data_IF_275278517321
#
_entry.id   IF_275278517321
#
_cell.length_a   1.000
_cell.length_b   1.000
_cell.length_c   1.000
_cell.angle_alpha   90.00
_cell.angle_beta   90.00
_cell.angle_gamma   90.00
#
_symmetry.space_group_name_H-M   'P 1'
#
loop_
_entity.id
_entity.type
_entity.pdbx_description
1 polymer ?
#
# COMPACT_ATOMS: atom_id res chain seq x y z
N UNK A 1 22.31 5.50 -6.39
CA UNK A 1 22.81 5.32 -5.64
C UNK A 1 21.53 4.84 -4.80
N UNK A 2 20.59 4.41 -5.13
CA UNK A 2 19.66 3.37 -4.62
C UNK A 2 20.03 1.78 -4.33
N UNK A 3 20.34 1.29 -5.66
CA UNK A 3 21.22 0.49 -6.23
C UNK A 3 22.32 -0.24 -5.44
N UNK A 4 23.20 0.62 -5.13
CA UNK A 4 24.27 0.60 -3.95
C UNK A 4 23.98 0.35 -2.73
N UNK A 5 22.82 0.59 -2.09
CA UNK A 5 22.38 0.07 -0.91
C UNK A 5 21.92 -1.32 -1.04
N UNK A 6 21.16 -1.16 -2.43
CA UNK A 6 20.84 -2.94 -2.52
C UNK A 6 21.68 -3.91 -2.81
N UNK A 7 22.89 -4.00 -2.94
CA UNK A 7 24.00 -4.73 -3.44
C UNK A 7 24.38 -4.71 -2.22
N UNK A 8 24.51 -4.42 -1.19
CA UNK A 8 25.40 -3.98 -0.07
C UNK A 8 24.45 -4.74 1.11
N UNK A 9 23.13 -4.80 1.46
CA UNK A 9 21.87 -5.66 1.79
C UNK A 9 21.87 -6.80 1.52
N UNK A 10 21.89 -7.31 0.08
CA UNK A 10 22.00 -8.77 -0.36
C UNK A 10 23.68 -9.40 -0.03
N UNK A 11 24.54 -8.70 -0.32
CA UNK A 11 26.06 -9.40 0.47
C UNK A 11 26.24 -9.69 1.60
N UNK A 12 25.71 -8.30 2.47
CA UNK A 12 25.68 -8.53 3.88
C UNK A 12 25.04 -9.96 4.59
N UNK A 13 24.44 -10.16 3.94
CA UNK A 13 23.71 -11.49 4.01
C UNK A 13 22.21 -10.93 5.34
N UNK A 14 21.52 -9.91 5.30
CA UNK A 14 20.81 -9.45 6.44
C UNK A 14 19.26 -9.42 5.28
N UNK A 15 19.66 -9.17 3.60
CA UNK A 15 18.43 -9.70 2.50
C UNK A 15 17.74 -8.28 3.04
N UNK A 16 16.75 -8.07 1.56
CA UNK A 16 16.10 -7.17 1.36
C UNK A 16 14.23 -7.47 2.12
N UNK A 17 14.05 -6.84 2.81
CA UNK A 17 12.49 -6.81 3.60
C UNK A 17 11.82 -7.04 2.09
N UNK A 18 10.63 -8.87 2.42
CA UNK A 18 9.64 -8.86 1.25
C UNK A 18 9.08 -7.92 1.01
N UNK A 19 8.16 -6.85 2.00
CA UNK A 19 7.63 -5.73 1.64
C UNK A 19 7.92 -4.72 0.76
N UNK A 20 9.29 -4.70 0.23
CA UNK A 20 10.14 -3.91 -0.71
C UNK A 20 9.61 -4.42 -1.92
N UNK A 21 9.09 -5.76 -2.05
CA UNK A 21 9.11 -6.24 -3.25
C UNK A 21 8.04 -6.29 -4.32
N UNK A 22 8.18 -6.10 -5.71
CA UNK A 22 6.41 -5.46 -6.38
C UNK A 22 6.09 -6.92 -6.53
N UNK A 23 4.51 -7.06 -5.63
CA UNK A 23 3.83 -8.30 -5.94
C UNK A 23 3.06 -8.52 -7.09
N UNK A 24 2.99 -9.26 -8.17
CA UNK A 24 2.33 -8.61 -9.67
C UNK A 24 0.22 -9.33 -8.84
N UNK A 25 -0.29 -9.21 -9.11
CA UNK A 25 -1.62 -9.64 -9.08
C UNK A 25 -2.31 -9.54 -10.09
N UNK A 26 -3.09 -10.66 -10.53
CA UNK A 26 -4.34 -10.62 -11.62
C UNK A 26 -5.27 -10.57 -10.85
N UNK A 27 -6.50 -9.39 -11.76
CA UNK A 27 -7.81 -9.59 -11.46
C UNK A 27 -8.55 -9.47 -13.00
N UNK A 28 -9.08 -10.28 -13.46
CA UNK A 28 -9.60 -10.11 -14.88
C UNK A 28 -8.94 -9.94 -15.90
N UNK A 29 -8.10 -10.23 -15.71
CA UNK A 29 -7.14 -10.21 -17.22
C UNK A 29 -6.15 -9.10 -16.93
N UNK A 30 -6.28 -8.25 -15.96
CA UNK A 30 -5.41 -7.09 -15.94
C UNK A 30 -4.35 -7.52 -14.93
N UNK A 31 -3.13 -6.92 -15.01
CA UNK A 31 -1.89 -6.73 -13.85
C UNK A 31 -1.98 -6.15 -13.59
N UNK A 32 -2.27 -5.56 -12.12
CA UNK A 32 -1.64 -4.52 -11.37
C UNK A 32 -0.32 -5.09 -10.49
N UNK A 33 0.53 -4.32 -9.74
CA UNK A 33 1.41 -4.49 -8.98
C UNK A 33 0.70 -3.85 -6.99
N UNK A 34 1.32 -4.69 -6.44
CA UNK A 34 1.31 -4.38 -4.84
C UNK A 34 2.43 -3.59 -4.83
N UNK A 35 2.85 -2.37 -4.63
CA UNK A 35 3.80 -1.77 -3.67
C UNK A 35 3.58 -1.32 -2.27
N UNK A 36 3.91 -1.10 -1.39
CA UNK A 36 4.34 -1.05 0.07
C UNK A 36 5.46 0.22 -0.21
N UNK A 37 4.97 1.25 0.70
CA UNK A 37 6.14 2.24 0.54
C UNK A 37 7.13 2.08 2.28
N UNK A 38 6.23 1.61 2.95
CA UNK A 38 6.56 1.06 4.60
C UNK A 38 6.51 -0.21 4.64
N UNK A 39 6.79 -0.50 6.36
CA UNK A 39 7.18 -1.93 6.32
C UNK A 39 5.90 -1.93 7.35
N UNK A 40 4.96 -2.75 6.67
CA UNK A 40 3.78 -3.87 7.25
C UNK A 40 2.68 -3.36 8.36
N UNK A 41 2.83 -2.10 8.26
CA UNK A 41 2.13 -1.33 9.70
C UNK A 41 0.48 -2.17 9.91
N UNK A 42 -0.11 -2.75 10.36
CA UNK A 42 -1.26 -3.51 10.95
C UNK A 42 -2.52 -2.64 11.84
N UNK A 43 -1.86 -1.68 12.05
CA UNK A 43 -2.74 -0.31 13.14
C UNK A 43 -2.66 1.17 12.12
N UNK A 44 -2.61 1.66 11.22
CA UNK A 44 -2.62 2.76 10.22
C UNK A 44 -3.90 3.18 10.02
N UNK A 45 -4.59 4.04 10.48
CA UNK A 45 -5.45 4.98 9.18
C UNK A 45 -5.78 5.18 8.15
N UNK A 46 -4.38 5.60 7.82
CA UNK A 46 -3.84 6.40 6.29
C UNK A 46 -3.32 5.26 5.51
N UNK A 47 -3.61 4.25 5.58
CA UNK A 47 -3.04 2.64 4.76
C UNK A 47 -4.27 2.74 3.62
N UNK A 48 -3.52 2.82 2.05
CA UNK A 48 -4.54 2.43 1.34
C UNK A 48 -5.44 1.44 1.15
N UNK A 49 -6.45 0.91 0.49
CA UNK A 49 -7.32 -0.12 0.93
C UNK A 49 -6.68 -1.00 -0.34
N UNK A 50 -5.80 -1.07 -0.65
CA UNK A 50 -4.85 -2.05 -1.40
C UNK A 50 -3.70 -2.82 -1.03
N UNK A 51 -3.43 -1.53 0.24
CA UNK A 51 -2.35 -2.31 1.30
C UNK A 51 -2.80 -2.92 2.56
N UNK A 52 -4.07 -3.17 2.75
CA UNK A 52 -5.41 -3.54 3.40
C UNK A 52 -5.66 -5.29 2.69
N UNK A 53 -5.71 -5.25 1.65
CA UNK A 53 -6.03 -6.30 0.73
C UNK A 53 -4.27 -6.88 0.82
N UNK A 54 -3.33 -6.56 0.16
CA UNK A 54 -1.79 -7.13 0.60
C UNK A 54 -1.51 -7.53 1.90
N UNK A 55 -2.15 -6.88 3.11
CA UNK A 55 -1.69 -7.66 4.32
C UNK A 55 -2.85 -8.54 4.61
N UNK A 56 -3.92 -8.69 4.51
CA UNK A 56 -4.52 -9.97 4.75
C UNK A 56 -4.51 -11.11 3.30
N UNK A 57 -3.47 -11.14 1.90
CA UNK A 57 -3.18 -11.85 1.45
C UNK A 57 -2.18 -12.30 1.51
N UNK A 58 -0.75 -11.38 2.50
CA UNK A 58 0.26 -11.97 2.98
C UNK A 58 0.17 -12.41 3.99
N UNK A 59 -0.20 -11.39 5.10
CA UNK A 59 0.12 -11.61 6.54
C UNK A 59 -1.85 -11.94 7.44
N UNK A 60 -2.11 -12.73 7.15
CA UNK A 60 -4.08 -12.79 7.74
C UNK A 60 -3.80 -12.77 9.04
N UNK A 61 -2.60 -13.23 9.79
CA UNK A 61 -2.84 -13.12 11.31
C UNK A 61 -2.53 -12.01 11.85
N UNK A 62 -2.15 -10.77 11.12
CA UNK A 62 -1.92 -9.33 11.21
C UNK A 62 -2.97 -8.93 11.04
N UNK A 63 -4.03 -9.16 9.59
CA UNK A 63 -5.16 -8.72 9.41
C UNK A 63 -6.33 -8.64 10.36
N UNK A 64 -6.40 -10.04 10.97
CA UNK A 64 -7.56 -10.41 12.23
C UNK A 64 -6.88 -9.57 13.12
N UNK A 65 -5.88 -9.34 13.78
CA UNK A 65 -5.35 -8.58 14.45
C UNK A 65 -5.72 -7.18 14.41
N UNK A 66 -5.42 -6.36 13.29
CA UNK A 66 -6.17 -5.41 12.69
C UNK A 66 -7.67 -5.05 12.96
N UNK A 67 -8.33 -6.30 12.32
CA UNK A 67 -9.86 -6.13 12.62
C UNK A 67 -10.51 -6.34 13.98
N UNK A 68 -9.98 -7.03 15.13
CA UNK A 68 -9.92 -6.81 16.85
C UNK A 68 -9.55 -5.88 17.15
N UNK A 69 -8.84 -4.82 17.02
CA UNK A 69 -8.40 -3.61 17.10
C UNK A 69 -10.09 -2.77 16.69
N UNK A 70 -11.02 -2.52 15.78
CA UNK A 70 -11.73 -2.25 15.25
C UNK A 70 -13.05 -2.45 16.90
N UNK A 71 -12.79 -1.25 17.86
CA UNK A 71 -13.75 -1.62 19.25
C UNK A 71 -14.41 -0.26 18.85
N UNK A 72 -15.10 0.03 19.59
CA UNK A 72 -16.26 1.22 19.99
C UNK A 72 -16.47 2.16 19.12
N UNK A 73 -16.60 2.20 17.61
CA UNK A 73 -16.86 2.43 16.75
C UNK A 73 -15.72 3.41 15.67
N UNK A 74 -14.73 3.37 16.29
CA UNK A 74 -13.16 3.36 15.62
C UNK A 74 -13.48 2.14 14.38
N UNK A 75 -13.06 2.78 13.17
CA UNK A 75 -12.86 1.69 11.92
C UNK A 75 -11.28 2.41 11.67
N UNK A 76 -10.69 1.42 10.93
CA UNK A 76 -9.49 2.17 10.08
C UNK A 76 -8.96 2.54 8.83
N UNK A 77 -10.44 2.82 8.54
CA UNK A 77 -11.04 3.35 7.02
C UNK A 77 -12.24 4.35 7.34
N UNK A 78 -12.09 5.56 6.84
CA UNK A 78 -13.30 6.21 7.13
C UNK A 78 -14.49 6.25 6.87
N UNK A 79 -14.90 5.21 5.55
CA UNK A 79 -15.68 4.45 4.93
C UNK A 79 -16.36 3.43 5.57
N UNK A 80 -15.39 2.29 5.78
CA UNK A 80 -15.65 1.09 5.58
C UNK A 80 -14.69 0.46 6.80
N UNK A 81 -15.86 -0.90 7.78
CA UNK A 81 -14.36 -1.27 8.42
C UNK A 81 -13.78 -2.60 7.45
N UNK A 82 -12.87 -3.21 7.91
CA UNK A 82 -12.19 -3.81 7.57
C UNK A 82 -13.13 -5.76 7.35
N UNK A 83 -14.05 -6.05 7.88
CA UNK A 83 -14.97 -7.05 7.68
C UNK A 83 -15.19 -7.00 6.57
N UNK A 84 -16.00 -5.66 6.22
CA UNK A 84 -16.18 -5.25 4.55
C UNK A 84 -15.65 -5.36 3.45
N UNK A 85 -14.08 -5.18 4.11
CA UNK A 85 -13.01 -4.93 2.78
C UNK A 85 -12.96 -6.15 2.12
N UNK A 86 -12.86 -7.44 3.48
CA UNK A 86 -12.29 -8.75 2.71
C UNK A 86 -13.28 -9.12 1.98
N UNK A 87 -14.84 -8.61 1.66
CA UNK A 87 -15.42 -9.17 0.49
C UNK A 87 -15.42 -9.65 -0.75
N UNK A 88 -15.14 -10.38 -1.55
CA UNK A 88 -14.77 -10.99 -2.90
C UNK A 88 -14.75 -9.71 -3.48
N UNK A 89 -16.15 -9.58 -3.59
CA UNK A 89 -16.70 -8.36 -4.44
C UNK A 89 -15.77 -7.25 -4.61
N UNK A 90 -15.81 -6.85 -3.28
CA UNK A 90 -15.37 -5.26 -2.54
C UNK A 90 -13.59 -5.63 -2.61
N UNK A 91 -12.83 -6.45 -2.71
CA UNK A 91 -11.62 -7.30 -2.95
C UNK A 91 -11.22 -6.74 -4.65
N UNK A 92 -12.31 -7.29 -5.50
CA UNK A 92 -12.12 -7.16 -6.68
C UNK A 92 -11.98 -5.79 -7.12
N UNK A 93 -13.42 -5.30 -6.86
CA UNK A 93 -13.17 -3.27 -6.79
C UNK A 93 -12.12 -2.77 -6.84
N UNK A 94 -11.43 -3.19 -5.78
CA UNK A 94 -10.42 -2.37 -5.10
C UNK A 94 -9.15 -2.57 -5.73
N UNK A 95 -9.19 -4.13 -6.56
CA UNK A 95 -7.81 -4.15 -7.35
C UNK A 95 -7.95 -3.48 -8.60
N UNK A 96 -9.35 -3.43 -8.73
CA UNK A 96 -9.21 -2.63 -10.02
C UNK A 96 -8.96 -1.46 -10.12
N UNK A 97 -9.26 -0.54 -9.33
CA UNK A 97 -9.30 0.81 -8.92
C UNK A 97 -7.98 1.47 -8.94
N UNK A 98 -7.13 0.12 -7.84
CA UNK A 98 -5.69 -0.02 -8.10
C UNK A 98 -5.17 0.04 -9.74
N UNK A 99 -5.23 -0.71 -10.24
CA UNK A 99 -4.71 -1.27 -11.52
C UNK A 99 -4.66 0.67 -12.32
N UNK A 100 -5.90 0.92 -12.68
CA UNK A 100 -6.75 2.08 -13.16
C UNK A 100 -5.92 3.28 -12.75
N UNK A 101 -5.64 3.56 -11.26
CA UNK A 101 -4.62 4.64 -10.70
C UNK A 101 -3.54 3.88 -11.20
N UNK A 102 -2.61 3.38 -11.35
CA UNK A 102 -1.69 2.84 -11.87
C UNK A 102 -1.12 3.35 -13.50
N UNK A 103 -2.41 2.88 -14.35
CA UNK A 103 -2.61 3.12 -15.36
C UNK A 103 -2.66 4.49 -15.94
N UNK A 104 -2.83 5.01 -14.83
CA UNK A 104 -3.58 6.76 -14.83
C UNK A 104 -1.75 7.58 -14.57
N UNK A 105 -1.52 7.01 -13.16
CA UNK A 105 -0.09 7.65 -12.86
C UNK A 105 0.64 7.45 -13.85
N UNK A 106 0.99 6.01 -14.70
CA UNK A 106 2.30 5.99 -15.93
C UNK A 106 1.63 7.14 -16.91
N UNK A 107 0.37 6.80 -17.28
CA UNK A 107 0.21 8.12 -18.82
C UNK A 107 0.56 9.09 -18.23
N UNK A 108 0.33 9.35 -16.65
CA UNK A 108 0.68 10.90 -16.55
C UNK A 108 1.97 11.99 -16.66
N UNK A 109 2.98 10.72 -17.09
CA UNK A 109 4.61 10.89 -17.35
C UNK A 109 5.34 12.39 -16.91
N UNK A 110 5.52 12.43 -15.80
CA UNK A 110 5.48 13.75 -15.12
C UNK A 110 6.23 15.01 -15.90
N UNK A 111 5.00 16.02 -15.80
CA UNK A 111 5.24 17.45 -16.36
C UNK A 111 5.56 18.36 -15.66
N UNK A 112 5.28 18.06 -14.34
CA UNK A 112 5.93 19.24 -13.44
C UNK A 112 6.81 18.75 -12.26
N UNK A 113 7.73 19.66 -11.79
CA UNK A 113 8.76 19.33 -10.66
C UNK A 113 8.24 18.83 -9.49
N UNK A 114 6.93 19.07 -9.26
CA UNK A 114 5.90 18.80 -7.83
C UNK A 114 5.92 17.13 -8.03
N UNK A 115 5.76 16.68 -9.02
CA UNK A 115 5.77 15.04 -9.04
C UNK A 115 6.69 14.25 -9.14
N UNK A 116 8.40 15.26 -9.56
CA UNK A 116 9.47 14.41 -9.37
C UNK A 116 9.84 14.72 -7.71
N UNK A 117 9.31 16.02 -6.85
CA UNK A 117 9.73 15.80 -5.31
C UNK A 117 8.72 14.51 -4.28
N UNK A 118 7.32 14.84 -5.24
CA UNK A 118 6.56 13.92 -4.47
C UNK A 118 6.63 12.20 -4.07
N UNK A 119 8.18 11.76 -4.84
CA UNK A 119 8.34 10.31 -4.48
C UNK A 119 8.52 10.32 -2.94
N UNK A 120 8.62 10.82 -1.79
CA UNK A 120 8.40 11.35 -0.44
C UNK A 120 7.13 12.03 -0.40
N UNK A 121 6.47 11.19 0.12
CA UNK A 121 5.35 11.66 0.65
C UNK A 121 4.19 12.59 0.35
N UNK A 122 3.33 13.01 -1.11
CA UNK A 122 2.92 13.76 -1.47
C UNK A 122 1.46 13.10 -1.07
N UNK A 123 0.66 12.14 -0.44
CA UNK A 123 -0.23 12.23 -0.28
C UNK A 123 -0.49 12.51 1.71
N UNK A 124 1.10 13.09 1.68
CA UNK A 124 0.95 13.02 3.71
C UNK A 124 1.71 14.75 3.30
N UNK A 125 1.16 15.65 2.26
CA UNK A 125 1.46 16.82 2.74
C UNK A 125 0.21 17.48 3.69
N UNK A 126 0.12 16.69 4.63
CA UNK A 126 -0.83 17.76 5.95
C UNK A 126 -0.20 18.72 6.42
N UNK A 127 -0.13 19.59 6.04
CA UNK A 127 0.17 21.16 6.46
C UNK A 127 -0.16 21.57 7.99
N UNK A 128 0.14 20.56 8.94
CA UNK A 128 0.05 20.60 10.31
C UNK A 128 1.18 19.63 10.97
N UNK A 129 2.32 19.97 10.57
CA UNK A 129 3.28 19.02 10.93
C UNK A 129 4.71 19.95 11.44
N UNK A 130 4.28 21.52 11.64
CA UNK A 130 5.32 22.89 11.86
C UNK A 130 4.79 23.25 13.05
N UNK A 131 4.60 22.60 13.95
CA UNK A 131 4.12 22.92 15.25
C UNK A 131 5.72 22.59 16.20
#
# INVERSE_FOLDING_TARGET
>A
MRDDIFRILEESGVGIPDYYKPIKFEVDGKIGTYNRSRSGCYFCFFQQKIEWIWLYEQHPDLYQKAMDFEKGGYTWNQNEGLADLIKPERIRQIKLDAIKKQEAKRQAGSCRLADNIGDVDEDNFCANCFI
#
